data_IF_035514294532
#
_entry.id   IF_035514294532
#
_cell.length_a   1.000
_cell.length_b   1.000
_cell.length_c   1.000
_cell.angle_alpha   90.00
_cell.angle_beta   90.00
_cell.angle_gamma   90.00
#
_symmetry.space_group_name_H-M   'P 1'
#
loop_
_entity.id
_entity.type
_entity.pdbx_description
1 polymer ?
#
# COMPACT_ATOMS: atom_id res chain seq x y z
N UNK A 1 -27.26 -2.52 -33.05
CA UNK A 1 -25.67 -1.84 -32.69
C UNK A 1 -26.06 -3.07 -31.15
N UNK A 2 -25.36 -4.34 -31.12
CA UNK A 2 -24.98 -4.98 -30.33
C UNK A 2 -24.56 -4.10 -29.21
N UNK A 3 -25.23 -3.97 -27.84
CA UNK A 3 -24.53 -3.62 -26.51
C UNK A 3 -23.57 -4.56 -26.41
N UNK A 4 -22.32 -4.35 -26.44
CA UNK A 4 -21.20 -5.41 -25.89
C UNK A 4 -20.99 -5.65 -24.29
N UNK A 5 -21.81 -6.72 -24.06
CA UNK A 5 -21.52 -7.19 -22.34
C UNK A 5 -20.85 -6.83 -21.66
N UNK A 6 -21.03 -5.84 -20.48
CA UNK A 6 -19.83 -5.90 -19.81
C UNK A 6 -19.18 -7.06 -18.82
N UNK A 7 -17.90 -7.53 -19.36
CA UNK A 7 -17.34 -8.66 -18.72
C UNK A 7 -15.94 -8.21 -18.05
N UNK A 8 -15.14 -9.07 -16.96
CA UNK A 8 -14.00 -9.03 -16.81
C UNK A 8 -13.14 -8.57 -17.72
N UNK A 9 -12.56 -9.15 -18.29
CA UNK A 9 -11.21 -8.66 -19.53
C UNK A 9 -12.02 -7.43 -19.92
N UNK A 10 -13.19 -7.03 -20.72
CA UNK A 10 -13.16 -5.99 -20.99
C UNK A 10 -12.84 -4.68 -19.91
N UNK A 11 -13.25 -4.83 -18.54
CA UNK A 11 -12.83 -3.90 -17.73
C UNK A 11 -11.13 -3.51 -18.20
N UNK A 12 -10.48 -5.17 -17.77
CA UNK A 12 -9.13 -5.14 -17.74
C UNK A 12 -8.28 -4.18 -18.47
N UNK A 13 -8.88 -4.48 -19.70
CA UNK A 13 -8.17 -4.20 -21.44
C UNK A 13 -8.58 -2.43 -21.01
N UNK A 14 -9.50 -1.69 -20.66
CA UNK A 14 -10.25 -0.63 -20.54
C UNK A 14 -9.32 -0.02 -19.40
N UNK A 15 -9.07 -0.44 -18.59
CA UNK A 15 -8.22 -0.19 -17.52
C UNK A 15 -6.78 -0.22 -17.85
N UNK A 16 -6.18 -0.94 -18.14
CA UNK A 16 -4.89 -1.43 -19.42
C UNK A 16 -4.99 0.11 -20.35
N UNK A 17 -6.08 0.88 -20.81
CA UNK A 17 -5.71 2.16 -21.51
C UNK A 17 -5.67 3.27 -20.62
N UNK A 18 -5.98 3.18 -19.53
CA UNK A 18 -5.96 3.87 -18.91
C UNK A 18 -7.49 4.82 -18.21
N UNK A 19 -8.37 4.09 -18.57
CA UNK A 19 -9.85 4.49 -18.39
C UNK A 19 -9.86 3.86 -16.68
N UNK A 20 -10.72 4.63 -16.00
CA UNK A 20 -11.38 4.99 -14.55
C UNK A 20 -12.56 4.09 -14.60
N UNK A 21 -13.11 3.17 -13.39
CA UNK A 21 -14.27 2.86 -13.69
C UNK A 21 -15.41 3.44 -13.62
N UNK A 22 -15.56 4.65 -13.28
CA UNK A 22 -16.68 5.80 -13.58
C UNK A 22 -17.02 6.24 -15.24
N UNK A 23 -15.69 6.20 -16.14
CA UNK A 23 -15.44 6.14 -17.28
C UNK A 23 -16.07 4.84 -17.95
N UNK A 24 -16.01 3.70 -17.38
CA UNK A 24 -16.43 2.50 -17.79
C UNK A 24 -17.58 2.27 -17.87
N UNK A 25 -18.26 2.64 -16.59
CA UNK A 25 -19.37 2.91 -15.77
C UNK A 25 -20.49 3.40 -17.30
N UNK A 26 -19.45 4.47 -17.48
CA UNK A 26 -20.40 5.70 -18.86
C UNK A 26 -20.38 4.91 -20.07
N UNK A 27 -19.44 4.62 -20.48
CA UNK A 27 -19.71 3.87 -21.99
C UNK A 27 -20.32 2.57 -22.02
N UNK A 28 -20.31 1.83 -20.92
CA UNK A 28 -21.30 0.68 -20.74
C UNK A 28 -22.71 0.75 -20.30
N UNK A 29 -23.29 1.94 -20.00
CA UNK A 29 -25.03 2.28 -19.15
C UNK A 29 -24.64 1.52 -18.51
N UNK A 30 -23.60 1.13 -17.29
CA UNK A 30 -23.92 0.38 -16.04
C UNK A 30 -23.26 1.14 -14.56
N UNK A 31 -23.32 1.40 -13.47
CA UNK A 31 -23.17 1.97 -12.14
C UNK A 31 -21.93 1.64 -12.04
N UNK A 32 -21.13 2.38 -11.53
CA UNK A 32 -19.71 2.47 -10.89
C UNK A 32 -19.63 0.70 -9.99
N UNK A 33 -20.69 0.89 -9.25
CA UNK A 33 -20.72 -0.65 -8.75
C UNK A 33 -20.74 -2.20 -9.44
N UNK A 34 -21.56 -2.11 -10.43
CA UNK A 34 -21.72 -3.07 -10.96
C UNK A 34 -20.27 -2.90 -11.74
N UNK A 35 -19.46 -2.75 -12.39
CA UNK A 35 -17.89 -2.52 -12.70
C UNK A 35 -17.14 -2.77 -11.43
N UNK A 36 -17.26 -2.53 -10.47
CA UNK A 36 -16.49 -2.96 -9.44
C UNK A 36 -17.28 -5.00 -8.90
N UNK A 37 -18.38 -5.11 -8.97
CA UNK A 37 -19.49 -6.13 -8.59
C UNK A 37 -18.48 -7.43 -10.05
N UNK A 38 -18.43 -7.06 -10.66
CA UNK A 38 -17.69 -8.03 -11.71
C UNK A 38 -16.14 -8.06 -11.72
N UNK A 39 -15.76 -7.45 -11.09
CA UNK A 39 -14.40 -7.71 -10.76
C UNK A 39 -14.08 -8.64 -9.55
N UNK A 40 -14.73 -8.38 -8.41
CA UNK A 40 -14.95 -9.47 -7.31
C UNK A 40 -15.44 -10.70 -7.80
N UNK A 41 -16.84 -10.76 -8.38
CA UNK A 41 -17.06 -12.02 -8.59
C UNK A 41 -16.68 -12.79 -9.85
N UNK A 42 -15.59 -12.40 -10.66
CA UNK A 42 -14.84 -12.86 -11.38
C UNK A 42 -13.43 -12.91 -11.24
N UNK A 43 -12.81 -12.51 -10.36
CA UNK A 43 -11.55 -12.81 -9.81
C UNK A 43 -10.36 -12.10 -10.45
N UNK A 44 -11.08 -10.67 -10.97
CA UNK A 44 -9.73 -9.76 -11.31
C UNK A 44 -8.48 -9.61 -10.82
N UNK A 45 -7.75 -9.14 -11.46
CA UNK A 45 -6.53 -8.88 -11.57
C UNK A 45 -6.44 -7.64 -10.41
N UNK A 46 -6.00 -7.84 -8.82
CA UNK A 46 -5.66 -6.74 -7.88
C UNK A 46 -4.91 -5.79 -8.13
N UNK A 47 -4.96 -4.23 -8.51
CA UNK A 47 -4.26 -3.50 -8.77
C UNK A 47 -2.97 -3.35 -7.41
N UNK A 48 -2.24 -2.65 -7.86
CA UNK A 48 -0.90 -2.61 -6.96
C UNK A 48 -1.69 -2.32 -5.86
N UNK A 49 -1.99 -0.82 -5.73
CA UNK A 49 -3.01 -0.20 -4.59
C UNK A 49 -3.86 -1.33 -3.99
N UNK A 50 -4.41 -2.00 -3.90
CA UNK A 50 -5.52 -2.58 -3.49
C UNK A 50 -4.85 -4.13 -2.56
N UNK A 51 -4.22 -4.49 -3.44
CA UNK A 51 -2.88 -5.58 -2.76
C UNK A 51 -2.24 -4.85 -2.03
N UNK A 52 -1.95 -3.22 -2.04
CA UNK A 52 -1.24 -2.93 -0.58
C UNK A 52 -2.17 -2.78 0.38
N UNK A 53 -3.40 -1.85 -0.03
CA UNK A 53 -4.70 -1.78 1.64
C UNK A 53 -4.81 -3.14 1.55
N UNK A 54 -4.55 -4.65 0.88
CA UNK A 54 -5.53 -5.85 1.82
C UNK A 54 -4.48 -6.58 2.93
N UNK A 55 -2.92 -5.94 2.05
CA UNK A 55 -1.88 -6.31 2.94
C UNK A 55 -1.49 -5.04 4.08
N UNK A 56 -2.54 -3.78 4.07
CA UNK A 56 -2.14 -2.67 4.96
C UNK A 56 -2.27 -3.54 6.59
N UNK A 57 -0.99 -3.05 7.59
CA UNK A 57 -1.13 -3.81 9.11
C UNK A 57 -1.71 -3.27 10.15
N UNK A 58 -2.20 -2.00 9.80
CA UNK A 58 -2.71 -1.13 10.57
C UNK A 58 -4.01 -0.83 10.64
N UNK A 59 -4.55 -0.75 11.69
CA UNK A 59 -5.54 0.39 11.48
C UNK A 59 -5.47 1.74 12.24
N UNK A 60 -4.98 2.84 11.42
CA UNK A 60 -4.29 4.03 11.46
C UNK A 60 -5.53 5.12 11.31
N UNK A 61 -5.81 6.22 12.54
CA UNK A 61 -7.11 7.12 12.39
C UNK A 61 -6.55 8.45 11.61
N UNK A 62 -7.29 8.76 11.19
CA UNK A 62 -7.01 9.59 9.93
C UNK A 62 -5.98 11.03 9.86
N UNK A 63 -6.07 11.25 11.19
CA UNK A 63 -4.94 12.34 11.68
C UNK A 63 -3.70 11.68 11.87
N UNK A 64 -3.38 10.54 12.31
CA UNK A 64 -1.92 9.50 12.14
C UNK A 64 -1.94 9.09 10.43
N UNK A 65 -2.68 9.13 10.01
CA UNK A 65 -2.76 8.30 8.48
C UNK A 65 -1.92 9.37 7.46
N UNK A 66 -1.64 11.06 8.03
CA UNK A 66 -1.13 11.94 7.01
C UNK A 66 0.48 12.38 7.46
N UNK A 67 1.03 11.49 8.17
CA UNK A 67 2.48 11.61 8.52
C UNK A 67 3.60 11.07 7.44
N UNK A 68 4.90 11.29 7.77
CA UNK A 68 5.88 10.97 6.92
C UNK A 68 6.25 9.63 7.12
N UNK A 69 6.05 9.01 7.77
CA UNK A 69 6.24 7.37 8.15
C UNK A 69 4.66 6.72 7.67
N UNK A 70 4.00 6.96 7.64
CA UNK A 70 2.70 6.16 7.00
C UNK A 70 3.16 6.29 5.71
N UNK A 71 3.28 7.53 4.94
CA UNK A 71 3.63 7.97 3.18
C UNK A 71 5.07 7.21 3.24
N UNK A 72 5.92 6.98 3.98
CA UNK A 72 6.64 6.16 3.50
C UNK A 72 6.79 4.48 3.37
N UNK A 73 5.91 4.07 4.65
CA UNK A 73 5.04 2.40 4.34
C UNK A 73 4.69 2.23 2.95
N UNK A 74 3.55 3.33 2.82
CA UNK A 74 2.94 3.71 1.39
C UNK A 74 3.63 3.00 0.09
N UNK A 75 4.73 4.21 0.27
CA UNK A 75 6.12 4.05 -1.05
C UNK A 75 6.20 3.24 -0.80
N UNK A 76 7.20 2.02 0.13
CA UNK A 76 7.26 0.57 0.20
C UNK A 76 6.76 0.06 0.21
N UNK A 77 5.31 -0.11 0.28
CA UNK A 77 4.74 -1.36 -0.16
C UNK A 77 4.13 -1.08 -1.96
N UNK A 78 3.79 0.04 -2.47
CA UNK A 78 4.22 0.16 -3.61
C UNK A 78 5.02 -0.67 -4.06
N UNK A 79 6.10 -0.01 -3.76
CA UNK A 79 7.78 -0.72 -4.68
C UNK A 79 7.60 -2.52 -4.54
N UNK A 80 7.42 -2.36 -3.44
CA UNK A 80 6.94 -4.49 -3.15
C UNK A 80 6.78 -4.98 -4.11
N UNK A 81 4.90 -4.88 -4.62
CA UNK A 81 4.28 -5.02 -5.56
C UNK A 81 4.61 -4.48 -7.03
N UNK A 82 5.53 -3.66 -7.32
CA UNK A 82 5.77 -3.27 -8.62
C UNK A 82 7.09 -3.43 -8.92
N UNK A 83 8.18 -3.23 -8.05
CA UNK A 83 9.23 -3.51 -8.35
C UNK A 83 9.88 -1.66 -8.32
N UNK A 84 9.62 -1.18 -8.32
CA UNK A 84 9.45 0.47 -8.51
C UNK A 84 9.20 1.17 -10.06
N UNK A 85 8.52 0.32 -11.13
CA UNK A 85 8.05 0.41 -12.37
C UNK A 85 7.06 1.43 -12.34
N UNK A 86 6.77 2.63 -12.91
CA UNK A 86 6.56 3.65 -12.72
C UNK A 86 6.78 4.50 -11.64
N UNK A 87 7.30 4.02 -10.34
CA UNK A 87 7.63 5.65 -9.35
C UNK A 87 8.32 6.46 -9.68
N UNK A 88 8.10 7.70 -8.83
CA UNK A 88 9.02 9.03 -9.51
C UNK A 88 10.54 8.61 -8.71
N UNK A 89 11.48 9.03 -9.59
CA UNK A 89 12.98 8.92 -9.17
C UNK A 89 13.17 9.00 -7.84
N UNK A 90 12.67 10.85 -7.33
CA UNK A 90 13.07 11.34 -6.12
C UNK A 90 11.95 10.71 -5.12
N UNK A 91 10.71 9.76 -5.22
CA UNK A 91 10.39 8.59 -4.46
C UNK A 91 11.43 7.75 -4.27
N UNK A 92 11.96 7.21 -5.22
CA UNK A 92 12.82 6.02 -5.07
C UNK A 92 14.10 6.21 -4.21
N UNK A 93 14.91 7.41 -4.38
CA UNK A 93 16.06 8.62 -4.03
C UNK A 93 15.47 8.05 -2.13
N UNK A 94 14.34 8.79 -2.09
CA UNK A 94 13.37 8.61 -0.31
C UNK A 94 13.34 7.42 -0.02
N UNK A 95 12.88 6.55 -0.33
CA UNK A 95 12.98 4.61 -0.02
C UNK A 95 14.65 4.44 -0.34
N UNK A 96 15.19 4.76 -0.27
CA UNK A 96 17.09 4.59 -0.24
C UNK A 96 17.39 4.96 0.83
N UNK A 97 16.71 6.30 0.97
CA UNK A 97 17.32 6.75 2.56
C UNK A 97 16.62 6.19 3.70
N UNK A 98 14.89 5.96 3.14
CA UNK A 98 14.33 5.48 4.47
C UNK A 98 14.66 3.42 4.70
N UNK A 99 15.22 2.74 3.81
CA UNK A 99 15.65 1.43 3.75
C UNK A 99 17.34 1.31 4.68
N UNK A 100 18.32 2.51 4.13
CA UNK A 100 19.47 3.12 5.08
C UNK A 100 19.08 3.36 6.80
N UNK A 101 18.06 3.94 6.64
CA UNK A 101 17.84 4.26 8.23
C UNK A 101 17.11 3.05 8.92
N UNK A 102 16.55 1.81 8.07
CA UNK A 102 15.59 0.76 8.65
C UNK A 102 16.59 -0.17 9.12
N UNK A 103 18.23 -0.14 8.25
CA UNK A 103 18.91 -1.02 8.84
C UNK A 103 18.77 -1.36 10.78
N UNK A 104 19.25 0.07 10.70
CA UNK A 104 18.86 -0.39 12.32
C UNK A 104 18.20 0.12 13.05
N UNK A 105 17.07 0.68 12.69
CA UNK A 105 15.51 0.72 13.45
C UNK A 105 14.72 0.32 12.51
N UNK A 106 13.31 0.00 13.33
CA UNK A 106 12.02 -0.18 12.63
C UNK A 106 11.15 0.90 13.05
N UNK A 107 9.91 0.84 11.92
CA UNK A 107 9.12 1.91 12.30
C UNK A 107 7.86 1.12 13.54
N UNK A 108 7.14 1.68 14.32
CA UNK A 108 6.09 1.13 15.36
C UNK A 108 4.98 1.97 15.09
N UNK A 109 4.07 1.15 15.38
CA UNK A 109 2.61 1.53 15.76
C UNK A 109 2.10 1.87 16.41
N UNK A 110 1.95 2.97 17.48
CA UNK A 110 0.99 2.09 18.29
C UNK A 110 -0.19 3.75 18.47
N UNK A 111 -1.19 4.08 18.54
CA UNK A 111 -2.15 4.93 18.58
C UNK A 111 -1.76 5.82 19.70
N UNK A 112 -1.49 5.31 20.63
CA UNK A 112 -1.07 5.73 22.35
C UNK A 112 0.11 6.82 22.30
N UNK A 113 1.14 6.62 21.13
CA UNK A 113 2.37 7.48 21.16
C UNK A 113 1.74 8.73 20.64
N UNK A 114 2.06 9.63 21.35
CA UNK A 114 2.07 11.27 21.56
C UNK A 114 2.85 11.22 20.81
N UNK A 115 3.01 12.68 19.93
CA UNK A 115 3.36 13.25 18.91
C UNK A 115 5.15 13.43 19.31
N UNK A 116 5.56 12.96 18.14
CA UNK A 116 7.23 13.05 18.38
C UNK A 116 7.58 14.24 17.05
N UNK A 117 8.71 15.20 17.47
CA UNK A 117 9.05 15.79 16.62
C UNK A 117 9.95 15.67 15.40
N UNK A 118 10.21 15.53 14.42
CA UNK A 118 10.74 15.15 13.00
C UNK A 118 10.30 13.87 13.30
N UNK A 119 9.26 13.67 13.90
CA UNK A 119 8.97 11.59 13.14
C UNK A 119 7.15 11.85 12.77
N UNK A 120 6.40 12.53 13.74
CA UNK A 120 4.81 12.36 13.80
C UNK A 120 4.14 13.22 14.97
N UNK A 121 4.13 14.75 14.09
CA UNK A 121 3.07 15.92 14.46
C UNK A 121 2.13 15.29 14.97
N UNK A 122 1.29 14.24 15.16
CA UNK A 122 0.17 13.78 14.95
C UNK A 122 0.07 12.31 16.36
N UNK A 123 1.38 12.14 16.74
CA UNK A 123 1.17 10.95 17.55
C UNK A 123 1.41 9.63 16.47
N UNK A 124 1.17 8.56 17.31
CA UNK A 124 1.16 7.11 16.39
C UNK A 124 2.45 6.22 15.84
N UNK A 125 3.36 7.27 15.80
CA UNK A 125 4.00 6.59 14.86
C UNK A 125 5.62 6.72 15.66
N UNK A 126 6.49 5.46 15.80
CA UNK A 126 7.70 6.25 16.43
C UNK A 126 9.24 5.02 15.68
N UNK A 127 10.21 5.59 15.05
CA UNK A 127 11.20 5.18 14.59
C UNK A 127 12.09 4.52 16.24
N UNK A 128 12.37 2.97 16.20
CA UNK A 128 13.03 2.31 18.11
C UNK A 128 14.25 1.45 16.95
N UNK A 129 14.91 1.28 17.79
CA UNK A 129 15.70 0.50 17.48
C UNK A 129 15.77 -0.78 17.31
N UNK A 130 16.49 -1.68 16.22
CA UNK A 130 16.21 -2.91 15.56
C UNK A 130 16.10 -4.36 16.58
N UNK A 131 15.53 -5.00 16.94
CA UNK A 131 15.72 -6.21 17.90
C UNK A 131 15.75 -6.94 16.97
N UNK A 132 16.14 -8.57 17.84
CA UNK A 132 16.40 -9.78 16.82
C UNK A 132 14.78 -10.11 16.66
N UNK A 133 14.27 -10.08 17.21
CA UNK A 133 12.71 -10.41 16.95
C UNK A 133 12.02 -9.60 16.01
N UNK A 134 12.61 -8.85 15.54
CA UNK A 134 11.81 -8.01 14.39
C UNK A 134 12.30 -8.70 13.12
N UNK A 135 13.27 -9.30 13.03
CA UNK A 135 13.77 -10.45 11.49
C UNK A 135 14.06 -9.28 10.50
N UNK A 136 13.89 -9.81 9.66
CA UNK A 136 13.94 -9.08 8.44
C UNK A 136 12.37 -7.15 7.88
N UNK A 137 11.58 -7.65 8.91
CA UNK A 137 10.35 -6.65 9.02
C UNK A 137 10.76 -5.14 9.00
N UNK A 138 10.94 -4.40 8.49
CA UNK A 138 10.90 -2.88 8.37
C UNK A 138 9.71 -2.10 9.60
N UNK A 139 8.90 -3.11 10.03
CA UNK A 139 7.80 -2.57 11.10
C UNK A 139 7.80 -3.34 12.16
N UNK A 140 7.60 -2.73 13.62
CA UNK A 140 7.38 -3.66 14.70
C UNK A 140 5.91 -4.20 14.69
N UNK A 141 6.13 -5.53 15.05
CA UNK A 141 5.25 -6.16 15.38
C UNK A 141 4.53 -5.68 16.56
N UNK A 142 3.62 -5.20 17.50
CA UNK A 142 2.83 -5.35 18.44
C UNK A 142 1.26 -5.36 18.45
N UNK A 143 0.67 -5.90 19.65
CA UNK A 143 -0.85 -5.58 20.11
C UNK A 143 -2.00 -4.78 18.54
N UNK A 144 -1.49 -3.67 18.09
CA UNK A 144 -1.91 -2.89 17.26
C UNK A 144 -1.38 -3.24 15.37
N UNK A 145 -0.99 -4.23 15.49
CA UNK A 145 -0.67 -5.02 14.20
C UNK A 145 -1.21 -5.94 13.93
N UNK A 146 -2.28 -6.29 12.57
CA UNK A 146 -2.89 -7.12 11.92
C UNK A 146 -1.84 -7.88 10.82
N UNK A 147 -0.94 -8.63 11.39
CA UNK A 147 -0.06 -8.80 9.48
C UNK A 147 -0.24 -10.33 9.99
N UNK A 148 -0.51 -10.85 8.60
CA UNK A 148 -0.91 -11.98 7.82
C UNK A 148 0.60 -12.47 7.54
N UNK A 149 0.45 -14.08 6.90
CA UNK A 149 1.74 -14.29 6.78
C UNK A 149 1.95 -13.93 4.80
N UNK A 150 0.94 -13.62 3.97
CA UNK A 150 1.03 -12.92 2.68
C UNK A 150 1.30 -11.85 3.25
N UNK A 151 0.94 -10.91 4.34
CA UNK A 151 1.06 -9.38 4.51
C UNK A 151 2.71 -9.31 4.60
N UNK A 152 3.00 -10.45 5.78
CA UNK A 152 4.61 -10.14 5.96
C UNK A 152 5.56 -9.95 4.67
N UNK A 153 5.78 -10.44 3.36
CA UNK A 153 6.32 -10.47 2.48
C UNK A 153 6.00 -8.93 1.78
N UNK A 154 5.11 -8.23 2.02
CA UNK A 154 5.30 -6.81 1.53
C UNK A 154 5.98 -6.34 2.57
N UNK A 155 6.19 -6.18 4.38
CA UNK A 155 6.48 -5.32 5.24
C UNK A 155 7.96 -5.56 5.44
N UNK A 156 8.42 -6.54 5.14
CA UNK A 156 10.06 -7.00 5.22
C UNK A 156 10.95 -6.22 4.24
N UNK A 157 12.48 -6.28 4.43
CA UNK A 157 13.00 -5.55 3.43
C UNK A 157 12.92 -5.93 1.90
N UNK A 158 12.98 -5.19 1.33
CA UNK A 158 13.03 -5.08 -0.30
C UNK A 158 14.23 -6.71 -0.80
N UNK A 159 13.79 -7.54 -2.12
CA UNK A 159 15.26 -8.36 -2.13
C UNK A 159 16.29 -7.07 -2.87
N UNK A 160 15.76 -6.15 -3.49
CA UNK A 160 16.49 -5.27 -4.00
C UNK A 160 15.89 -4.07 -3.81
N UNK A 161 17.43 -3.16 -3.57
CA UNK A 161 17.08 -1.62 -3.30
C UNK A 161 16.96 -0.62 -4.09
N UNK A 162 15.70 0.26 -4.35
CA UNK A 162 15.52 0.82 -5.28
C UNK A 162 16.64 2.14 -5.57
#
# INVERSE_FOLDING_TARGET
MEQQQLSLSIIEDLKGKGFNQSQIAEMFGKSRQAVSWHKTRYGGHRTPREIVMDAWPFDVPRAMGQTHPFRRLRDHAEYMVTGGKGMPTDKLKRLRSFYKRMENEVLEFDPNIGPIDGVSRYGGWAYRTRRASDADLLIRVNEYTNLTEEARMIWRFPPEIP
#
